data_IF_936649933306
#
_entry.id   IF_936649933306
#
_cell.length_a   1.000
_cell.length_b   1.000
_cell.length_c   1.000
_cell.angle_alpha   90.00
_cell.angle_beta   90.00
_cell.angle_gamma   90.00
#
_symmetry.space_group_name_H-M   'P 1'
#
loop_
_entity.id
_entity.type
_entity.pdbx_description
1 polymer ?
#
# COMPACT_ATOMS: atom_id res chain seq x y z
N UNK A 1 10.38 9.16 6.80
CA UNK A 1 9.20 8.75 6.31
C UNK A 1 8.70 7.96 7.66
N UNK A 2 7.75 8.56 8.55
CA UNK A 2 7.15 8.21 9.63
C UNK A 2 5.62 7.69 9.00
N UNK A 3 5.56 6.51 9.84
CA UNK A 3 3.76 5.87 9.59
C UNK A 3 3.47 5.70 10.97
N UNK A 4 2.80 6.35 11.35
CA UNK A 4 1.29 6.11 12.50
C UNK A 4 0.02 5.52 12.25
N UNK A 5 0.04 4.14 12.50
CA UNK A 5 -1.05 3.22 12.25
C UNK A 5 -1.85 3.12 13.54
N UNK A 6 -3.25 3.97 13.32
CA UNK A 6 -4.24 3.93 14.71
C UNK A 6 -4.92 2.39 14.11
N UNK A 7 -5.29 1.68 15.48
CA UNK A 7 -5.67 0.48 15.08
C UNK A 7 -6.15 -0.78 16.14
N UNK A 8 -6.87 -1.64 16.49
CA UNK A 8 -7.36 -2.37 17.35
C UNK A 8 -6.19 -3.35 17.82
N UNK A 9 -5.31 -3.82 17.13
CA UNK A 9 -4.19 -4.72 17.59
C UNK A 9 -2.81 -4.05 16.43
N UNK A 10 -2.46 -3.74 17.75
CA UNK A 10 -0.67 -3.01 16.95
C UNK A 10 0.44 -4.14 17.00
N UNK A 11 0.22 -5.50 17.65
CA UNK A 11 1.40 -6.49 17.54
C UNK A 11 0.93 -7.02 15.87
N UNK A 12 -0.49 -7.01 15.51
CA UNK A 12 -0.74 -7.53 13.95
C UNK A 12 0.25 -6.91 12.78
N UNK A 13 0.24 -5.31 12.58
CA UNK A 13 0.68 -4.47 12.50
C UNK A 13 2.63 -4.71 12.50
N UNK A 14 3.00 -4.35 13.54
CA UNK A 14 4.75 -4.65 13.93
C UNK A 14 4.64 -6.08 13.82
N UNK A 15 4.44 -6.95 14.24
CA UNK A 15 5.55 -8.27 13.42
C UNK A 15 4.98 -8.47 11.98
N UNK A 16 4.06 -8.01 11.13
CA UNK A 16 3.97 -8.10 9.69
C UNK A 16 4.91 -7.16 8.91
N UNK A 17 5.27 -6.46 9.69
CA UNK A 17 6.59 -5.23 9.16
C UNK A 17 7.88 -5.12 9.29
N UNK A 18 8.19 -5.82 10.65
CA UNK A 18 9.38 -5.96 11.37
C UNK A 18 10.14 -6.97 10.59
N UNK A 19 9.68 -7.34 9.83
CA UNK A 19 10.36 -8.91 8.65
C UNK A 19 10.69 -8.40 7.63
N UNK A 20 11.34 -8.94 6.62
CA UNK A 20 12.20 -8.49 5.07
C UNK A 20 12.38 -7.38 5.31
N UNK A 21 12.22 -6.72 3.75
CA UNK A 21 12.98 -5.09 3.29
C UNK A 21 12.32 -3.95 4.36
N UNK A 22 11.07 -3.89 4.75
CA UNK A 22 10.31 -3.21 5.56
C UNK A 22 11.12 -3.14 6.72
N UNK A 23 11.09 -4.77 7.78
CA UNK A 23 12.05 -4.58 8.71
C UNK A 23 13.26 -3.97 8.91
N UNK A 24 14.10 -4.15 7.38
CA UNK A 24 15.76 -3.77 7.45
C UNK A 24 15.38 -2.57 7.20
N UNK A 25 14.44 -1.64 6.71
CA UNK A 25 14.66 0.01 6.65
C UNK A 25 14.15 0.26 7.83
N UNK A 26 13.21 0.24 8.60
CA UNK A 26 13.00 0.28 10.36
C UNK A 26 14.46 -0.14 11.05
N UNK A 27 14.64 -1.03 11.14
CA UNK A 27 16.22 -1.25 11.63
C UNK A 27 17.51 0.19 11.30
N UNK A 28 17.59 0.19 9.99
CA UNK A 28 18.25 1.31 9.83
C UNK A 28 17.56 2.64 9.68
N UNK A 29 16.78 3.17 10.39
CA UNK A 29 16.27 4.12 10.71
C UNK A 29 15.90 4.97 9.53
N UNK A 30 15.92 4.34 8.23
CA UNK A 30 15.15 5.17 6.88
C UNK A 30 13.60 5.34 6.82
N UNK A 31 12.73 4.33 7.58
CA UNK A 31 11.59 4.91 8.04
C UNK A 31 11.46 3.97 9.58
N UNK A 32 10.18 4.81 10.10
CA UNK A 32 9.52 4.23 11.23
C UNK A 32 8.22 3.73 11.00
N UNK A 33 7.99 2.93 12.05
CA UNK A 33 6.38 2.62 11.72
C UNK A 33 6.16 2.56 13.11
N UNK A 34 4.86 2.83 13.52
CA UNK A 34 4.05 3.60 15.08
C UNK A 34 3.14 2.98 15.14
N UNK A 35 2.19 1.96 16.03
CA UNK A 35 1.12 1.15 16.01
C UNK A 35 0.59 2.11 17.42
N UNK A 36 -0.63 2.55 17.38
CA UNK A 36 -1.54 3.19 18.28
C UNK A 36 -2.60 2.41 18.63
N UNK A 37 -2.37 1.81 19.70
CA UNK A 37 -4.21 1.14 20.51
C UNK A 37 -4.46 2.25 20.68
N UNK A 38 -6.21 2.14 19.76
CA UNK A 38 -7.07 3.25 20.06
C UNK A 38 -7.58 2.77 21.04
N UNK A 39 -7.51 1.82 22.02
CA UNK A 39 -8.30 1.42 23.70
C UNK A 39 -7.73 2.47 24.48
N UNK A 40 -6.25 2.50 24.22
CA UNK A 40 -5.36 3.18 25.19
C UNK A 40 -5.99 4.47 25.42
N UNK A 41 -6.88 5.11 23.78
CA UNK A 41 -7.34 6.40 24.08
C UNK A 41 -9.14 6.56 24.67
N UNK A 42 -9.41 5.52 25.51
CA UNK A 42 -10.93 4.74 25.34
C UNK A 42 -10.64 5.70 27.44
N UNK A 43 -12.16 6.32 27.48
CA UNK A 43 -12.04 6.92 28.81
C UNK A 43 -13.19 5.95 29.47
N UNK A 44 -12.96 4.68 29.22
CA UNK A 44 -14.27 3.59 29.59
C UNK A 44 -12.87 2.72 31.08
N UNK A 45 -13.58 2.54 31.71
CA UNK A 45 -12.73 1.72 32.57
C UNK A 45 -12.36 0.10 32.25
N UNK A 46 -12.83 -0.61 31.13
CA UNK A 46 -12.83 -1.64 30.42
C UNK A 46 -12.47 -1.43 28.94
N UNK A 47 -11.79 -0.15 28.35
CA UNK A 47 -10.98 0.06 27.46
C UNK A 47 -11.91 0.13 26.16
N UNK A 48 -13.57 0.33 26.51
CA UNK A 48 -14.21 -0.25 25.32
C UNK A 48 -14.20 0.98 24.80
N UNK A 49 -14.18 0.67 23.38
CA UNK A 49 -14.04 1.63 22.15
C UNK A 49 -15.09 1.25 20.78
N UNK A 50 -16.34 0.90 21.30
CA UNK A 50 -17.35 0.30 20.88
C UNK A 50 -18.44 0.22 21.70
N UNK A 51 -19.88 0.82 20.39
CA UNK A 51 -21.04 0.60 20.77
C UNK A 51 -22.42 0.41 19.59
N UNK A 52 -23.04 -0.06 20.41
CA UNK A 52 -24.48 -0.23 19.57
C UNK A 52 -24.73 1.39 18.66
N UNK A 53 -24.95 0.63 17.13
CA UNK A 53 -25.28 1.75 15.70
C UNK A 53 -26.43 2.68 16.28
N UNK A 54 -26.63 3.97 16.45
CA UNK A 54 -28.20 4.60 16.08
C UNK A 54 -28.81 3.93 14.94
N UNK A 55 -29.89 3.75 15.23
CA UNK A 55 -31.03 3.48 14.04
C UNK A 55 -31.60 1.69 13.95
N UNK A 56 -30.36 0.87 15.29
CA UNK A 56 -30.37 -0.32 15.34
C UNK A 56 -29.79 -1.11 14.01
N UNK A 57 -29.71 -2.68 14.28
CA UNK A 57 -28.47 -3.32 13.05
C UNK A 57 -27.99 -4.11 14.06
N UNK A 58 -27.35 -5.30 12.94
CA UNK A 58 -26.19 -6.34 14.13
C UNK A 58 -25.10 -5.54 13.68
N UNK A 59 -24.17 -6.00 15.11
CA UNK A 59 -22.87 -5.18 14.80
C UNK A 59 -22.62 -4.26 15.89
N UNK A 60 -21.26 -3.41 16.20
CA UNK A 60 -20.74 -2.41 17.02
C UNK A 60 -20.32 -1.77 16.16
N UNK A 61 -20.24 -0.60 16.61
CA UNK A 61 -19.71 1.10 15.44
C UNK A 61 -18.60 1.69 16.34
N UNK A 62 -17.10 1.43 15.87
CA UNK A 62 -15.98 2.39 16.65
C UNK A 62 -16.79 3.66 16.96
N UNK A 63 -16.25 3.76 18.37
CA UNK A 63 -16.75 5.26 19.16
C UNK A 63 -15.77 6.67 18.66
N UNK A 64 -16.29 7.49 18.32
CA UNK A 64 -15.38 8.87 17.98
C UNK A 64 -14.43 9.34 18.73
N UNK A 65 -15.08 9.45 20.15
CA UNK A 65 -13.95 9.73 21.10
C UNK A 65 -12.49 9.40 21.26
N UNK A 66 -12.54 8.26 21.31
CA UNK A 66 -10.94 7.35 21.41
C UNK A 66 -10.39 7.12 20.18
N UNK A 67 -11.13 7.52 18.56
CA UNK A 67 -10.86 7.35 17.55
C UNK A 67 -9.80 8.86 17.55
N UNK A 68 -10.79 10.17 17.41
CA UNK A 68 -10.13 11.41 17.93
C UNK A 68 -8.82 11.83 18.58
N UNK A 69 -8.91 11.04 20.04
CA UNK A 69 -8.30 11.70 21.01
C UNK A 69 -7.26 11.04 20.62
N UNK A 70 -6.82 9.63 20.24
CA UNK A 70 -5.32 8.81 19.58
C UNK A 70 -5.14 10.09 18.25
N UNK A 71 -5.78 10.45 16.99
CA UNK A 71 -5.40 10.90 16.24
C UNK A 71 -4.64 12.27 16.65
N UNK A 72 -5.68 13.16 18.10
CA UNK A 72 -4.51 14.55 18.77
C UNK A 72 -3.65 14.68 19.24
N UNK A 73 -3.21 13.10 20.15
CA UNK A 73 -1.63 12.19 20.36
C UNK A 73 -0.88 12.54 19.45
N UNK A 74 -0.89 11.78 18.02
CA UNK A 74 -0.35 12.01 16.89
C UNK A 74 -0.48 13.32 16.55
N UNK A 75 -1.22 14.40 16.28
CA UNK A 75 -0.51 15.62 16.00
C UNK A 75 0.12 16.32 17.35
N UNK A 76 -0.17 16.40 17.98
CA UNK A 76 0.59 16.93 19.27
C UNK A 76 2.12 16.45 19.30
N UNK A 77 2.54 14.84 19.02
CA UNK A 77 3.84 14.03 19.04
C UNK A 77 4.50 15.08 17.49
N UNK A 78 3.53 15.37 16.43
CA UNK A 78 4.07 15.65 15.37
C UNK A 78 4.34 17.46 15.19
N UNK A 79 3.26 17.78 15.81
CA UNK A 79 3.36 18.96 15.74
C UNK A 79 2.71 19.74 14.62
N UNK A 80 2.25 19.10 13.50
CA UNK A 80 1.18 19.59 12.68
C UNK A 80 0.01 18.20 12.13
N UNK A 81 -0.87 18.56 11.50
CA UNK A 81 -2.13 18.01 11.31
C UNK A 81 -1.32 16.70 10.04
N UNK A 82 -1.44 15.75 9.98
CA UNK A 82 -0.48 14.36 9.34
C UNK A 82 -1.66 14.66 8.29
N UNK A 83 -1.60 14.16 6.53
CA UNK A 83 -2.18 13.11 6.00
C UNK A 83 -2.94 12.03 6.63
N UNK A 84 -4.08 12.00 6.02
CA UNK A 84 -4.65 10.38 7.37
C UNK A 84 -5.63 9.64 6.64
N UNK A 85 -4.99 8.68 5.88
CA UNK A 85 -5.89 7.68 5.19
C UNK A 85 -6.48 6.45 6.09
N UNK A 86 -7.85 6.58 5.58
CA UNK A 86 -8.91 5.49 6.30
C UNK A 86 -8.97 4.16 5.20
N UNK A 87 -8.60 3.35 5.83
CA UNK A 87 -8.64 1.65 5.15
C UNK A 87 -9.87 0.97 5.07
N UNK A 88 -11.02 1.63 3.81
CA UNK A 88 -12.67 1.14 3.81
C UNK A 88 -12.59 0.62 2.43
N UNK A 89 -13.87 -0.34 2.27
CA UNK A 89 -13.99 -0.89 0.99
C UNK A 89 -14.84 0.37 0.11
N UNK A 90 -15.00 1.51 0.84
CA UNK A 90 -16.12 2.67 0.30
C UNK A 90 -15.09 3.96 -0.63
N UNK A 91 -13.59 3.52 -0.03
CA UNK A 91 -12.36 4.75 -0.68
C UNK A 91 -12.20 4.10 -1.84
N UNK A 92 -11.56 4.77 -2.47
CA UNK A 92 -10.93 4.67 -3.78
C UNK A 92 -9.85 3.50 -4.32
N UNK A 93 -9.99 2.77 -4.93
CA UNK A 93 -8.85 2.31 -5.30
C UNK A 93 -7.14 2.19 -5.47
N UNK A 94 -6.81 1.66 -4.40
CA UNK A 94 -5.41 1.70 -4.46
C UNK A 94 -4.29 1.83 -5.73
N UNK A 95 -3.88 2.60 -6.14
CA UNK A 95 -3.00 2.65 -7.38
C UNK A 95 -1.56 2.81 -6.56
N UNK A 96 -0.71 2.30 -8.09
CA UNK A 96 1.14 3.00 -7.89
C UNK A 96 1.33 4.42 -7.15
N UNK A 97 0.18 5.39 -8.42
CA UNK A 97 0.36 7.11 -8.36
C UNK A 97 -0.12 7.26 -7.16
N UNK A 98 -1.48 6.80 -6.52
CA UNK A 98 -1.54 6.78 -4.90
C UNK A 98 -0.32 6.67 -3.73
N UNK A 99 -0.24 5.51 -4.25
CA UNK A 99 1.46 5.22 -3.09
C UNK A 99 2.75 6.30 -3.17
N UNK A 100 3.11 6.66 -5.06
CA UNK A 100 3.66 7.87 -5.05
C UNK A 100 3.36 9.27 -4.66
N UNK A 101 2.38 9.08 -4.32
CA UNK A 101 1.73 10.46 -4.22
C UNK A 101 1.94 10.87 -2.67
N UNK A 102 1.86 9.58 -1.66
CA UNK A 102 1.61 9.13 -0.37
C UNK A 102 3.28 9.30 0.45
N UNK A 103 4.36 8.86 -0.69
CA UNK A 103 5.68 8.58 0.05
C UNK A 103 6.54 10.78 -0.55
N UNK A 104 5.65 11.02 -0.64
CA UNK A 104 6.22 12.55 -0.60
C UNK A 104 5.71 12.95 1.00
N UNK A 105 4.95 12.66 1.63
CA UNK A 105 4.52 13.26 3.00
C UNK A 105 5.76 12.67 4.35
N UNK A 106 5.88 13.53 5.05
CA UNK A 106 6.74 13.38 5.71
C UNK A 106 6.92 11.97 6.75
N UNK A 107 5.00 11.95 6.89
CA UNK A 107 4.53 11.85 8.11
C UNK A 107 3.05 11.23 7.43
N UNK A 108 2.80 9.50 7.42
CA UNK A 108 1.40 9.40 6.63
C UNK A 108 0.62 8.68 7.97
N UNK A 109 -0.79 9.18 8.38
CA UNK A 109 -1.50 8.46 9.32
C UNK A 109 -2.64 7.29 8.73
N UNK A 110 -2.15 6.39 8.69
CA UNK A 110 -3.31 5.02 8.45
C UNK A 110 -4.29 4.48 9.50
N UNK A 111 -5.64 5.05 9.46
CA UNK A 111 -6.71 4.16 10.15
C UNK A 111 -7.17 3.17 9.61
N UNK A 112 -6.91 2.19 10.61
CA UNK A 112 -7.36 0.84 10.76
C UNK A 112 -9.22 1.11 11.07
N UNK A 113 -10.03 0.75 10.59
CA UNK A 113 -11.93 0.30 10.89
C UNK A 113 -11.69 -1.37 11.66
N UNK A 114 -12.87 -1.19 12.27
CA UNK A 114 -13.00 -2.95 12.68
C UNK A 114 -14.58 -2.43 12.70
N UNK A 115 -15.46 -3.69 13.23
CA UNK A 115 -16.85 -3.95 13.63
C UNK A 115 -17.55 -4.07 11.83
N UNK A 116 -18.71 -3.17 12.16
CA UNK A 116 -19.61 -1.92 11.01
C UNK A 116 -19.06 -1.02 10.64
N UNK A 117 -18.00 -0.41 10.91
CA UNK A 117 -17.02 0.97 11.41
C UNK A 117 -16.96 1.76 11.93
N UNK A 118 -16.81 2.97 11.62
CA UNK A 118 -16.18 4.08 12.70
C UNK A 118 -17.09 5.20 12.64
N UNK A 119 -17.48 5.56 14.05
CA UNK A 119 -18.60 6.67 13.99
C UNK A 119 -17.88 7.96 12.81
N UNK A 120 -18.96 8.14 11.66
CA UNK A 120 -18.97 8.99 10.73
C UNK A 120 -18.30 10.77 10.95
N UNK A 121 -18.63 11.23 12.32
CA UNK A 121 -18.04 12.21 13.29
C UNK A 121 -16.95 12.43 13.41
N UNK A 122 -16.45 11.27 13.76
CA UNK A 122 -14.59 10.77 13.52
C UNK A 122 -13.87 10.73 11.81
N UNK A 123 -14.57 10.22 11.02
CA UNK A 123 -14.25 9.88 10.10
C UNK A 123 -14.25 11.45 9.00
N UNK A 124 -15.07 12.53 9.57
CA UNK A 124 -15.67 13.64 8.82
C UNK A 124 -14.42 14.52 9.40
N UNK A 125 -13.88 14.57 10.41
CA UNK A 125 -12.94 15.71 11.48
C UNK A 125 -11.61 15.22 11.10
N UNK A 126 -11.12 13.98 10.97
CA UNK A 126 -9.56 13.64 10.65
C UNK A 126 -9.84 12.94 9.39
N UNK A 127 -10.37 11.85 8.40
CA UNK A 127 -9.71 11.44 7.00
C UNK A 127 -9.61 12.24 6.25
N UNK A 128 -8.45 12.29 5.35
CA UNK A 128 -8.29 12.89 4.47
C UNK A 128 -8.43 12.09 3.06
N UNK A 129 -8.13 11.02 3.08
CA UNK A 129 -8.41 10.11 2.14
C UNK A 129 -9.09 8.70 2.92
N UNK A 130 -10.18 8.52 1.58
CA UNK A 130 -10.50 6.88 1.74
C UNK A 130 -10.05 6.03 0.40
N UNK A 131 -9.32 4.76 1.02
CA UNK A 131 -9.11 4.03 0.61
C UNK A 131 -8.92 2.74 0.64
N UNK A 132 -9.31 1.78 -0.45
CA UNK A 132 -9.82 0.47 -0.74
C UNK A 132 -8.65 -0.43 -1.43
N UNK A 133 -8.29 -1.42 -0.91
CA UNK A 133 -7.23 -2.18 -2.12
C UNK A 133 -7.91 -3.06 -2.54
N UNK A 134 -9.59 -2.85 -2.94
CA UNK A 134 -10.07 -3.83 -3.63
C UNK A 134 -11.55 -4.15 -3.35
N UNK A 135 -12.26 -4.66 -4.21
CA UNK A 135 -13.84 -4.69 -4.20
C UNK A 135 -14.34 -6.16 -3.41
N UNK A 136 -13.40 -6.05 -2.37
CA UNK A 136 -13.82 -7.33 -1.33
C UNK A 136 -13.84 -7.00 0.25
N UNK A 137 -14.48 -7.85 0.96
CA UNK A 137 -14.37 -7.01 2.53
C UNK A 137 -13.42 -8.23 3.38
N UNK A 138 -12.77 -7.37 4.39
CA UNK A 138 -11.92 -7.98 5.03
C UNK A 138 -12.44 -7.83 6.58
N UNK A 139 -11.97 -8.61 7.47
CA UNK A 139 -12.15 -8.49 8.75
C UNK A 139 -12.11 -7.17 9.78
N UNK A 140 -10.81 -6.46 9.27
CA UNK A 140 -10.31 -4.98 9.73
C UNK A 140 -9.26 -4.41 8.44
N UNK A 141 -9.06 -3.22 8.56
CA UNK A 141 -8.05 -2.18 8.01
C UNK A 141 -6.39 -2.89 8.39
N UNK A 142 -6.18 -3.51 8.96
CA UNK A 142 -4.40 -3.89 8.88
C UNK A 142 -4.12 -4.24 7.87
N UNK A 143 -4.61 -5.49 7.19
CA UNK A 143 -3.80 -6.27 6.25
C UNK A 143 -3.86 -5.08 5.43
N UNK A 144 -4.87 -4.67 4.77
CA UNK A 144 -4.88 -3.06 3.97
C UNK A 144 -3.59 -1.62 4.37
N UNK A 145 -4.03 -1.58 5.58
CA UNK A 145 -2.85 -0.73 6.01
C UNK A 145 -1.22 -1.17 5.77
N UNK A 146 -1.19 -2.50 5.83
CA UNK A 146 0.33 -3.38 5.52
C UNK A 146 0.30 -3.28 4.19
N UNK A 147 -0.64 -3.51 2.97
CA UNK A 147 -0.52 -3.30 2.04
C UNK A 147 0.23 -1.64 1.89
N UNK A 148 -0.42 -0.96 2.34
CA UNK A 148 0.01 0.55 1.61
C UNK A 148 0.91 1.11 2.21
N UNK A 149 1.70 0.56 3.83
CA UNK A 149 2.75 1.06 4.29
C UNK A 149 4.37 0.27 3.03
N UNK A 150 3.87 -1.25 2.90
CA UNK A 150 4.94 -1.64 1.82
C UNK A 150 5.24 -0.77 0.60
N UNK A 151 3.87 -1.27 -0.43
CA UNK A 151 4.03 -0.02 -1.32
C UNK A 151 4.47 0.98 -1.34
N UNK A 152 3.84 2.11 -0.48
CA UNK A 152 4.81 3.10 0.07
C UNK A 152 6.08 3.02 0.44
N UNK A 153 6.72 2.27 1.15
CA UNK A 153 7.83 2.20 1.92
C UNK A 153 8.88 1.92 0.97
N UNK A 154 8.83 1.22 -0.46
CA UNK A 154 9.23 0.98 -1.60
C UNK A 154 9.81 1.93 -2.18
N UNK A 155 8.83 3.22 -2.42
CA UNK A 155 9.15 4.18 -2.97
C UNK A 155 10.04 5.55 -2.02
N UNK A 156 10.30 4.71 -0.77
CA UNK A 156 10.92 5.94 -0.04
C UNK A 156 12.81 5.82 -0.29
N UNK A 157 13.42 6.87 -0.55
CA UNK A 157 15.15 6.31 -1.03
C UNK A 157 15.90 5.67 0.39
N UNK A 158 16.54 4.96 -0.09
CA UNK A 158 17.07 3.97 0.85
C UNK A 158 16.72 2.58 1.19
N UNK A 159 14.75 2.52 0.98
CA UNK A 159 14.39 1.40 1.43
C UNK A 159 14.74 0.34 0.41
N UNK A 160 14.60 0.33 -0.71
CA UNK A 160 15.48 -0.75 -1.38
C UNK A 160 17.01 -0.87 -2.27
N UNK A 161 17.59 -1.58 -1.99
CA UNK A 161 19.22 -1.90 -2.19
C UNK A 161 19.62 -0.73 -3.60
N UNK A 162 18.37 -1.02 -4.43
CA UNK A 162 18.50 -1.19 -6.05
C UNK A 162 17.36 -0.22 -6.29
N UNK A 163 18.03 1.21 -6.49
CA UNK A 163 16.67 2.29 -6.79
C UNK A 163 16.13 1.83 -8.39
N UNK A 164 17.28 1.17 -9.45
CA UNK A 164 16.80 1.30 -10.69
C UNK A 164 15.45 -0.32 -10.83
N UNK A 165 15.61 -0.86 -9.66
CA UNK A 165 14.17 -2.02 -9.71
C UNK A 165 12.72 -1.68 -9.47
N UNK A 166 12.74 0.10 -9.02
CA UNK A 166 11.30 0.38 -9.23
C UNK A 166 10.92 0.89 -10.44
N UNK A 167 11.89 1.40 -11.17
CA UNK A 167 11.76 1.82 -12.53
C UNK A 167 11.52 0.58 -13.72
N UNK A 168 11.63 -0.23 -13.41
CA UNK A 168 11.54 -1.11 -14.46
C UNK A 168 10.41 -2.58 -14.00
N UNK A 169 9.50 -2.05 -12.95
CA UNK A 169 8.98 -3.04 -12.71
C UNK A 169 7.76 -2.49 -12.94
N UNK A 170 6.47 -3.43 -12.74
CA UNK A 170 4.81 -3.04 -13.12
C UNK A 170 4.76 -2.24 -13.06
N UNK A 171 4.21 -1.31 -14.18
CA UNK A 171 2.90 0.00 -13.92
C UNK A 171 3.77 1.16 -13.94
N UNK A 172 4.99 1.03 -13.60
CA UNK A 172 6.10 2.39 -13.89
C UNK A 172 5.69 2.85 -14.91
N UNK A 173 5.97 2.33 -16.10
CA UNK A 173 5.42 2.61 -17.75
C UNK A 173 4.43 2.17 -17.82
N UNK A 174 3.12 1.91 -17.18
CA UNK A 174 2.26 1.54 -17.68
C UNK A 174 2.12 0.26 -17.78
N UNK A 175 3.09 -0.33 -18.24
CA UNK A 175 2.97 -1.87 -18.79
C UNK A 175 3.04 -2.59 -17.70
N UNK A 176 2.80 -4.07 -17.71
CA UNK A 176 2.95 -5.40 -17.15
C UNK A 176 4.70 -5.25 -17.24
N UNK A 177 5.23 -6.09 -16.21
CA UNK A 177 6.96 -6.43 -16.30
C UNK A 177 7.03 -7.63 -17.10
N UNK A 178 7.81 -7.59 -17.72
CA UNK A 178 8.16 -8.98 -18.60
C UNK A 178 8.51 -10.10 -18.04
N UNK A 179 8.65 -11.23 -18.49
CA UNK A 179 8.99 -12.39 -17.90
C UNK A 179 10.49 -12.38 -17.56
N UNK A 180 10.82 -13.17 -16.06
CA UNK A 180 12.03 -12.98 -15.47
C UNK A 180 12.56 -14.60 -15.67
N UNK A 181 13.86 -14.53 -15.93
CA UNK A 181 14.56 -15.70 -15.86
C UNK A 181 16.01 -15.90 -15.18
N UNK A 182 15.73 -17.02 -14.67
CA UNK A 182 17.28 -17.46 -13.71
C UNK A 182 17.74 -18.83 -14.07
N UNK A 183 18.97 -19.37 -13.26
CA UNK A 183 20.06 -20.46 -13.20
C UNK A 183 18.60 -21.81 -13.18
N UNK A 184 18.71 -22.56 -13.81
CA UNK A 184 19.64 -22.97 -14.80
C UNK A 184 18.97 -22.68 -16.22
N UNK A 185 19.94 -22.33 -17.06
CA UNK A 185 19.21 -22.09 -18.36
C UNK A 185 18.68 -23.01 -19.29
N UNK A 186 18.39 -24.26 -19.04
CA UNK A 186 17.04 -25.28 -19.27
C UNK A 186 16.72 -25.65 -18.00
N UNK A 187 15.96 -25.78 -18.07
CA UNK A 187 14.98 -26.33 -16.44
C UNK A 187 13.85 -27.50 -17.47
N UNK A 188 14.19 -28.78 -17.28
CA UNK A 188 12.63 -29.94 -17.81
C UNK A 188 12.52 -29.42 -19.28
N UNK A 189 13.73 -29.12 -19.98
CA UNK A 189 13.61 -29.12 -21.54
C UNK A 189 12.71 -27.50 -22.19
N UNK A 190 12.52 -26.91 -21.17
CA UNK A 190 12.68 -24.92 -21.59
C UNK A 190 13.68 -24.13 -21.38
N UNK A 191 14.26 -23.51 -22.43
CA UNK A 191 15.14 -23.04 -22.36
C UNK A 191 14.93 -21.43 -22.04
N UNK A 192 16.14 -20.89 -21.55
CA UNK A 192 15.92 -19.37 -21.54
C UNK A 192 15.87 -18.98 -22.85
N UNK A 193 15.04 -17.76 -23.01
CA UNK A 193 15.44 -17.27 -24.38
C UNK A 193 16.97 -16.71 -24.94
N UNK A 194 16.90 -17.36 -25.96
CA UNK A 194 18.74 -16.87 -26.33
C UNK A 194 19.11 -15.23 -26.43
N UNK A 195 18.27 -14.50 -26.90
CA UNK A 195 18.81 -13.02 -25.97
C UNK A 195 18.94 -12.70 -25.38
N UNK A 196 18.47 -13.23 -23.98
CA UNK A 196 18.80 -12.56 -22.88
C UNK A 196 20.21 -13.27 -22.49
N UNK A 197 20.57 -14.36 -23.16
CA UNK A 197 22.06 -15.19 -22.84
C UNK A 197 22.82 -14.62 -23.95
N UNK A 198 22.56 -13.60 -24.75
CA UNK A 198 23.47 -12.77 -25.92
C UNK A 198 24.71 -12.16 -25.37
N UNK A 199 24.38 -11.09 -24.19
CA UNK A 199 24.94 -10.09 -24.37
C UNK A 199 24.76 -8.57 -24.32
N UNK A 200 24.03 -8.77 -25.81
CA UNK A 200 23.41 -7.73 -26.34
C UNK A 200 22.42 -6.92 -25.63
N UNK A 201 22.73 -5.83 -24.64
CA UNK A 201 21.89 -4.89 -24.26
C UNK A 201 20.66 -4.57 -24.99
N UNK A 202 21.09 -4.22 -26.10
CA UNK A 202 20.01 -3.02 -27.02
C UNK A 202 18.64 -4.30 -27.60
N UNK A 203 19.01 -5.46 -28.29
CA UNK A 203 18.27 -6.91 -28.22
C UNK A 203 17.94 -7.31 -27.13
N UNK A 204 18.20 -7.61 -26.06
CA UNK A 204 17.16 -7.33 -24.58
C UNK A 204 16.51 -6.83 -24.10
N UNK A 205 16.76 -5.27 -24.37
CA UNK A 205 15.97 -4.05 -23.72
C UNK A 205 14.55 -4.24 -24.72
N UNK A 206 14.79 -4.39 -26.29
CA UNK A 206 13.66 -4.03 -27.16
C UNK A 206 12.95 -6.13 -27.15
N UNK A 207 12.98 -7.09 -26.85
CA UNK A 207 12.89 -8.10 -26.08
C UNK A 207 11.69 -8.08 -24.91
N UNK A 208 12.64 -7.24 -23.82
CA UNK A 208 11.88 -6.70 -23.01
C UNK A 208 10.42 -6.01 -22.97
N UNK A 209 10.77 -5.30 -23.50
CA UNK A 209 9.80 -4.37 -24.19
C UNK A 209 8.87 -5.24 -24.85
N UNK A 210 8.58 -5.72 -25.71
CA UNK A 210 8.28 -6.86 -26.67
C UNK A 210 7.09 -7.43 -25.84
N UNK A 211 7.92 -8.26 -24.80
CA UNK A 211 7.05 -9.25 -23.58
C UNK A 211 6.14 -8.39 -22.30
N UNK A 212 6.82 -7.39 -22.57
CA UNK A 212 5.82 -6.65 -21.63
C UNK A 212 4.45 -6.24 -22.32
N UNK A 213 4.53 -5.65 -23.51
CA UNK A 213 3.65 -5.69 -24.28
C UNK A 213 2.39 -6.87 -24.57
N UNK A 214 3.08 -7.86 -24.82
CA UNK A 214 2.11 -9.43 -25.07
C UNK A 214 1.61 -9.77 -23.58
N UNK A 215 2.49 -9.12 -22.21
CA UNK A 215 1.77 -9.92 -20.86
C UNK A 215 0.95 -8.71 -20.74
N UNK A 216 1.35 -7.28 -20.79
CA UNK A 216 0.02 -6.23 -20.51
C UNK A 216 -1.84 -7.17 -21.78
N UNK A 217 -1.22 -6.83 -22.54
CA UNK A 217 -2.05 -7.50 -23.53
C UNK A 217 -2.57 -8.35 -23.20
N UNK A 218 -2.12 -8.94 -22.69
CA UNK A 218 -2.95 -11.03 -22.27
C UNK A 218 -3.63 -10.80 -20.99
N UNK A 219 -3.16 -9.87 -19.88
CA UNK A 219 -3.41 -10.47 -18.71
C UNK A 219 -4.15 -9.05 -17.84
N UNK A 220 -4.03 -7.57 -18.34
CA UNK A 220 -4.57 -6.43 -18.14
C UNK A 220 -4.90 -5.68 -19.50
N UNK A 221 -5.63 -6.35 -20.35
CA UNK A 221 -6.25 -5.60 -21.81
C UNK A 221 -6.60 -4.19 -21.01
N UNK A 222 -7.20 -3.85 -20.09
CA UNK A 222 -7.28 -2.48 -19.62
C UNK A 222 -6.16 -1.83 -19.86
N UNK A 223 -4.97 -1.99 -19.36
CA UNK A 223 -3.43 -1.10 -19.34
C UNK A 223 -3.06 -1.32 -20.76
N UNK A 224 -3.56 -2.47 -21.19
CA UNK A 224 -3.13 -2.30 -22.86
C UNK A 224 -3.61 -1.22 -23.81
N UNK A 225 -4.88 -1.29 -23.68
CA UNK A 225 -5.57 -0.16 -24.31
C UNK A 225 -5.70 1.22 -24.05
N UNK A 226 -5.01 1.58 -22.60
CA UNK A 226 -4.65 2.81 -22.27
C UNK A 226 -3.43 3.13 -22.94
N UNK A 227 -2.35 2.04 -22.69
CA UNK A 227 -0.74 2.71 -23.58
C UNK A 227 -0.76 2.83 -24.72
N UNK A 228 -1.50 1.87 -25.29
CA UNK A 228 -2.09 2.06 -26.96
C UNK A 228 -2.46 3.76 -27.63
N UNK A 229 -3.18 4.33 -26.94
CA UNK A 229 -3.71 5.74 -27.09
C UNK A 229 -2.95 6.78 -26.59
N UNK A 230 -2.00 6.38 -25.36
CA UNK A 230 -0.97 7.25 -25.01
C UNK A 230 0.31 7.43 -26.24
N UNK A 231 0.70 6.09 -26.44
CA UNK A 231 1.93 5.91 -27.55
C UNK A 231 1.49 5.55 -28.60
N UNK A 232 0.50 5.90 -29.44
CA UNK A 232 -0.29 5.68 -30.59
C UNK A 232 1.17 5.44 -31.87
N UNK A 233 2.26 5.57 -32.02
CA UNK A 233 3.22 6.05 -32.72
C UNK A 233 4.12 4.60 -32.72
N UNK A 234 3.61 3.67 -31.70
CA UNK A 234 4.61 2.78 -31.51
C UNK A 234 3.86 1.74 -32.11
N UNK A 235 2.66 1.54 -32.40
CA UNK A 235 1.52 0.86 -33.56
C UNK A 235 1.36 1.10 -34.62
N UNK A 236 1.99 2.15 -34.83
CA UNK A 236 2.08 1.88 -36.74
C UNK A 236 3.10 1.77 -37.54
#
# INVERSE_FOLDING_TARGET
MDFHVMTLFPDMIMDGLNTSITGRAIKAGVMSVKAYDIREYSNDKHLKVDDYPYGGGAGMVMRAAPVCDCYEDIVRNIGKRPRVVYMTPQGYTFTQSMAEEFAKEDNLVILCGHYEGIDERALENIVTDFVSIGDYVLTGGELPAMVVIDTVSRLVPGVLNNEESAETESFSDGLLEYPQYTRPADYNGKAVPEVLLSGHHANIEKWRHEKSLERTKKYRPDLYETYVKEYPDEFR
#
